data_IF_402378754448
#
_entry.id   IF_402378754448
#
_cell.length_a   1.000
_cell.length_b   1.000
_cell.length_c   1.000
_cell.angle_alpha   90.00
_cell.angle_beta   90.00
_cell.angle_gamma   90.00
#
_symmetry.space_group_name_H-M   'P 1'
#
loop_
_entity.id
_entity.type
_entity.pdbx_description
1 polymer ?
#
# COMPACT_ATOMS: atom_id res chain seq x y z
N UNK A 1 -12.44 5.90 -1.95
CA UNK A 1 -12.94 5.49 -0.90
C UNK A 1 -12.29 4.10 0.06
N UNK A 2 -12.36 3.05 -0.91
CA UNK A 2 -12.17 1.47 -1.18
C UNK A 2 -10.78 1.79 -0.01
N UNK A 3 -9.54 2.40 -0.61
CA UNK A 3 -8.20 1.80 -0.25
C UNK A 3 -8.25 2.42 1.57
N UNK A 4 -8.72 3.45 1.89
CA UNK A 4 -9.01 4.01 2.74
C UNK A 4 -9.35 3.00 4.29
N UNK A 5 -10.82 2.86 3.84
CA UNK A 5 -11.52 2.00 4.31
C UNK A 5 -10.34 0.57 4.56
N UNK A 6 -10.02 -0.22 3.50
CA UNK A 6 -9.41 -1.47 3.63
C UNK A 6 -8.46 -1.08 4.52
N UNK A 7 -7.31 0.28 4.09
CA UNK A 7 -5.97 0.07 5.66
C UNK A 7 -7.00 0.11 7.13
N UNK A 8 -7.74 1.17 7.05
CA UNK A 8 -8.15 1.32 8.06
C UNK A 8 -8.33 -0.07 8.95
N UNK A 9 -9.32 -0.74 8.21
CA UNK A 9 -9.87 -2.18 8.53
C UNK A 9 -8.52 -3.39 8.70
N UNK A 10 -7.56 -3.45 7.97
CA UNK A 10 -6.18 -3.85 8.27
C UNK A 10 -5.93 -3.52 10.24
N UNK A 11 -5.73 -2.12 9.80
CA UNK A 11 -4.72 -1.85 11.03
C UNK A 11 -5.88 -2.11 12.12
N UNK A 12 -7.14 -2.04 12.16
CA UNK A 12 -8.34 -2.60 13.23
C UNK A 12 -7.88 -3.92 14.21
N UNK A 13 -8.19 -5.09 12.51
CA UNK A 13 -7.58 -6.17 12.69
C UNK A 13 -6.38 -6.74 13.29
N UNK A 14 -5.29 -5.79 12.82
CA UNK A 14 -4.00 -6.00 13.20
C UNK A 14 -3.79 -5.84 14.69
N UNK A 15 -4.35 -4.86 15.37
CA UNK A 15 -4.43 -4.09 17.01
C UNK A 15 -5.55 -5.36 17.31
N UNK A 16 -6.54 -5.96 17.18
CA UNK A 16 -7.12 -6.66 17.63
C UNK A 16 -6.67 -8.34 17.31
N UNK A 17 -5.23 -8.49 17.06
CA UNK A 17 -4.55 -10.06 17.12
C UNK A 17 -5.20 -10.54 15.78
N UNK A 18 -6.22 -10.43 15.12
CA UNK A 18 -7.04 -11.20 13.92
C UNK A 18 -5.58 -11.64 12.94
N UNK A 19 -5.90 -13.24 12.60
CA UNK A 19 -4.98 -13.95 11.70
C UNK A 19 -5.30 -12.82 10.15
N UNK A 20 -4.32 -13.07 9.41
CA UNK A 20 -4.61 -12.58 8.48
C UNK A 20 -5.93 -12.87 7.54
N UNK A 21 -5.92 -14.41 7.70
CA UNK A 21 -7.13 -15.36 6.78
C UNK A 21 -8.33 -14.48 6.95
N UNK A 22 -8.76 -13.86 8.26
CA UNK A 22 -9.73 -13.45 9.02
C UNK A 22 -9.95 -11.88 8.49
N UNK A 23 -9.33 -11.20 7.77
CA UNK A 23 -8.85 -10.19 6.92
C UNK A 23 -9.90 -10.44 5.51
N UNK A 24 -9.20 -11.66 5.37
CA UNK A 24 -9.47 -11.55 3.82
C UNK A 24 -10.97 -12.30 4.08
N UNK A 25 -11.43 -12.79 4.83
CA UNK A 25 -12.99 -13.05 4.72
C UNK A 25 -13.62 -11.93 5.04
N UNK A 26 -13.68 -10.57 5.70
CA UNK A 26 -14.08 -9.24 6.31
C UNK A 26 -14.09 -9.03 4.77
N UNK A 27 -12.84 -8.63 4.00
CA UNK A 27 -12.60 -8.09 2.84
C UNK A 27 -13.77 -8.92 1.21
N UNK A 28 -13.63 -9.87 1.71
CA UNK A 28 -14.33 -10.63 0.88
C UNK A 28 -16.06 -10.49 1.42
N UNK A 29 -16.41 -10.34 2.52
CA UNK A 29 -17.66 -10.09 2.34
C UNK A 29 -18.12 -8.81 2.83
N UNK A 30 -17.27 -8.04 3.06
CA UNK A 30 -17.74 -6.33 2.46
C UNK A 30 -17.86 -5.64 1.37
N UNK A 31 -16.46 -5.76 0.32
CA UNK A 31 -16.29 -5.46 -1.12
C UNK A 31 -16.70 -6.50 -2.28
N UNK A 32 -16.76 -6.10 -3.26
CA UNK A 32 -17.43 -6.83 -4.20
C UNK A 32 -15.97 -6.88 -4.87
N UNK A 33 -15.05 -7.86 -4.72
CA UNK A 33 -13.95 -7.83 -5.42
C UNK A 33 -13.40 -8.58 -6.78
N UNK A 34 -13.15 -7.94 -7.74
CA UNK A 34 -12.96 -8.67 -8.90
C UNK A 34 -11.67 -9.55 -8.92
N UNK A 35 -11.17 -10.72 -10.13
CA UNK A 35 -10.36 -11.54 -10.30
C UNK A 35 -9.16 -10.18 -9.90
N UNK A 36 -8.97 -9.72 -10.44
CA UNK A 36 -7.63 -9.00 -10.71
C UNK A 36 -7.65 -8.00 -9.35
N UNK A 37 -8.29 -7.75 -8.74
CA UNK A 37 -8.02 -7.27 -7.25
C UNK A 37 -7.98 -8.23 -6.12
N UNK A 38 -8.36 -9.43 -6.23
CA UNK A 38 -7.48 -10.52 -5.92
C UNK A 38 -6.52 -10.91 -6.05
N UNK A 39 -5.95 -10.98 -7.20
CA UNK A 39 -4.65 -10.81 -7.58
C UNK A 39 -3.56 -9.74 -7.04
N UNK A 40 -4.13 -8.64 -7.17
CA UNK A 40 -3.19 -7.99 -6.37
C UNK A 40 -3.22 -7.68 -4.79
N UNK A 41 -4.46 -7.24 -4.26
CA UNK A 41 -4.35 -7.95 -2.51
C UNK A 41 -3.62 -8.96 -2.58
N UNK A 42 -3.51 -9.99 -3.13
CA UNK A 42 -2.66 -11.51 -2.73
C UNK A 42 -1.12 -11.44 -2.46
N UNK A 43 -0.47 -10.35 -3.56
CA UNK A 43 0.20 -9.52 -3.46
C UNK A 43 0.61 -8.70 -2.44
N UNK A 44 -0.47 -7.71 -2.20
CA UNK A 44 -0.50 -6.83 -1.07
C UNK A 44 -0.34 -7.36 0.31
N UNK A 45 -0.75 -8.79 0.57
CA UNK A 45 -0.94 -9.56 2.13
C UNK A 45 0.23 -10.61 1.82
N UNK A 46 1.21 -10.23 1.47
CA UNK A 46 1.88 -11.40 0.48
C UNK A 46 1.70 -13.16 0.90
N UNK A 47 0.50 -13.41 0.29
CA UNK A 47 -0.35 -14.52 0.05
C UNK A 47 0.44 -15.07 -1.16
N UNK A 48 0.17 -16.26 -1.28
CA UNK A 48 1.08 -17.38 -2.32
C UNK A 48 -0.16 -16.97 -3.71
N UNK A 49 0.16 -16.78 -4.48
CA UNK A 49 -0.71 -16.85 -5.89
C UNK A 49 -1.54 -18.11 -6.05
N UNK A 50 -0.92 -19.26 -5.61
CA UNK A 50 -2.08 -20.48 -5.42
C UNK A 50 -2.96 -20.11 -4.66
N UNK A 51 -2.77 -19.58 -3.59
CA UNK A 51 -4.21 -18.71 -2.48
C UNK A 51 -5.29 -18.15 -3.31
N UNK A 52 -4.93 -16.96 -4.38
CA UNK A 52 -5.31 -16.01 -5.18
C UNK A 52 -6.24 -16.97 -6.09
N UNK A 53 -5.20 -18.05 -6.96
CA UNK A 53 -5.94 -18.76 -7.68
C UNK A 53 -7.35 -19.28 -7.02
N UNK A 54 -6.95 -20.30 -5.73
CA UNK A 54 -8.41 -20.82 -5.04
C UNK A 54 -9.56 -20.23 -5.10
N UNK A 55 -9.21 -18.80 -4.41
CA UNK A 55 -10.22 -17.84 -4.15
C UNK A 55 -10.77 -17.23 -5.72
N UNK A 56 -10.51 -16.87 -6.55
CA UNK A 56 -11.02 -16.58 -7.43
C UNK A 56 -11.70 -18.24 -7.99
N UNK A 57 -11.42 -19.18 -7.96
CA UNK A 57 -12.24 -20.19 -8.22
C UNK A 57 -13.23 -20.33 -7.49
N UNK A 58 -13.37 -19.94 -6.77
CA UNK A 58 -14.28 -20.18 -5.60
C UNK A 58 -15.34 -19.01 -5.62
N UNK A 59 -14.88 -18.05 -6.51
CA UNK A 59 -16.50 -16.82 -6.72
C UNK A 59 -16.72 -16.86 -8.06
N UNK A 60 -16.20 -16.65 -8.94
CA UNK A 60 -17.16 -16.93 -10.48
C UNK A 60 -16.73 -17.24 -11.65
N UNK A 61 -15.05 -17.60 -11.60
CA UNK A 61 -14.22 -17.51 -12.84
C UNK A 61 -13.46 -18.42 -13.16
N UNK A 62 -13.41 -19.14 -14.19
CA UNK A 62 -12.71 -20.19 -14.99
C UNK A 62 -11.12 -19.63 -15.59
N UNK A 63 -10.49 -18.99 -14.24
CA UNK A 63 -9.28 -18.07 -14.68
C UNK A 63 -8.42 -19.40 -14.45
N UNK A 64 -7.22 -19.61 -15.69
CA UNK A 64 -6.22 -20.37 -15.68
C UNK A 64 -5.35 -20.08 -14.63
N UNK A 65 -4.32 -21.21 -13.78
CA UNK A 65 -3.18 -21.03 -12.97
C UNK A 65 -2.46 -19.75 -13.99
N UNK A 66 -1.74 -19.72 -14.81
CA UNK A 66 -1.03 -19.08 -15.84
C UNK A 66 -1.42 -17.92 -15.77
N UNK A 67 -3.06 -17.25 -16.12
CA UNK A 67 -3.58 -16.53 -15.88
C UNK A 67 -2.77 -15.52 -14.62
N UNK A 68 -3.35 -16.25 -13.68
CA UNK A 68 -3.13 -16.04 -12.48
C UNK A 68 -1.55 -14.84 -11.94
N UNK A 69 -0.78 -16.04 -12.40
CA UNK A 69 0.55 -15.62 -12.33
C UNK A 69 1.20 -14.68 -13.03
N UNK A 70 0.37 -14.12 -14.33
CA UNK A 70 0.75 -13.15 -15.65
C UNK A 70 0.18 -11.90 -15.33
N UNK A 71 -1.02 -12.18 -14.50
CA UNK A 71 -1.90 -10.96 -13.89
C UNK A 71 -0.72 -10.48 -12.90
N UNK A 72 -0.52 -10.96 -11.65
CA UNK A 72 0.39 -11.06 -11.06
C UNK A 72 1.84 -9.89 -11.36
N UNK A 73 2.56 -10.93 -12.23
CA UNK A 73 3.78 -10.23 -13.08
C UNK A 73 3.73 -9.38 -13.95
N UNK A 74 2.60 -8.90 -14.29
CA UNK A 74 2.28 -7.78 -15.47
C UNK A 74 2.24 -6.50 -14.71
N UNK A 75 1.72 -6.53 -13.46
CA UNK A 75 0.92 -5.61 -12.91
C UNK A 75 1.11 -5.38 -11.10
N UNK A 76 2.59 -5.86 -10.54
CA UNK A 76 2.83 -5.22 -9.94
C UNK A 76 2.96 -3.65 -9.55
N UNK A 77 3.15 -2.99 -10.74
CA UNK A 77 3.78 -1.42 -10.62
C UNK A 77 2.46 -0.78 -10.75
N UNK A 78 1.31 -0.94 -11.45
CA UNK A 78 0.29 -0.27 -11.81
C UNK A 78 -0.93 -0.20 -10.88
N UNK A 79 -1.01 -1.42 -9.96
CA UNK A 79 -2.40 -1.54 -9.05
C UNK A 79 -2.86 -0.38 -8.74
N UNK A 80 -2.08 0.44 -8.10
CA UNK A 80 -2.51 1.36 -7.14
C UNK A 80 -3.66 2.29 -8.51
N UNK A 81 -3.05 3.03 -9.46
CA UNK A 81 -3.11 3.39 -10.26
C UNK A 81 -4.75 3.20 -10.53
N UNK A 82 -5.20 2.11 -11.23
CA UNK A 82 -6.50 1.38 -11.28
C UNK A 82 -6.94 1.17 -10.03
N UNK A 83 -7.06 1.19 -8.89
CA UNK A 83 -7.94 0.96 -7.32
C UNK A 83 -7.95 2.57 -7.35
N UNK A 84 -7.13 3.65 -7.57
CA UNK A 84 -7.96 4.99 -7.68
C UNK A 84 -8.36 5.27 -8.64
N UNK A 85 -8.37 4.85 -9.70
CA UNK A 85 -9.61 4.92 -10.83
C UNK A 85 -10.78 4.56 -10.34
N UNK A 86 -10.95 2.96 -9.77
CA UNK A 86 -12.23 2.50 -10.09
C UNK A 86 -13.16 2.85 -8.41
N UNK A 87 -12.04 3.20 -7.78
CA UNK A 87 -12.99 3.17 -6.47
C UNK A 87 -13.14 4.81 -5.71
N UNK A 88 -12.53 5.71 -7.17
CA UNK A 88 -12.59 7.20 -6.92
C UNK A 88 -11.62 7.55 -5.66
N UNK A 89 -10.49 8.30 -6.68
CA UNK A 89 -9.58 9.04 -6.01
C UNK A 89 -9.93 10.15 -5.19
N UNK A 90 -9.16 10.70 -3.90
CA UNK A 90 -9.32 11.55 -3.38
C UNK A 90 -10.05 12.96 -4.40
N UNK A 91 -10.96 13.57 -4.20
CA UNK A 91 -11.43 14.94 -4.02
C UNK A 91 -10.48 15.80 -2.87
N UNK A 92 -9.35 16.10 -3.48
CA UNK A 92 -8.91 17.51 -2.53
C UNK A 92 -9.58 18.55 -2.47
N UNK A 93 -10.59 18.59 -1.99
CA UNK A 93 -11.78 19.98 -2.01
C UNK A 93 -10.92 21.06 -0.82
N UNK A 94 -10.87 22.20 -1.58
CA UNK A 94 -9.13 23.19 -0.60
C UNK A 94 -10.27 23.11 0.50
N UNK A 95 -9.71 22.77 1.66
CA UNK A 95 -10.02 23.47 2.98
C UNK A 95 -8.87 24.50 3.41
N UNK A 96 -9.29 25.52 2.84
CA UNK A 96 -8.25 26.91 3.37
C UNK A 96 -9.11 27.22 4.54
N UNK A 97 -8.87 26.84 5.95
CA UNK A 97 -9.00 27.38 7.15
C UNK A 97 -7.63 26.54 8.36
N UNK A 98 -6.85 27.42 8.28
CA UNK A 98 -6.43 27.60 9.69
C UNK A 98 -7.12 27.42 10.75
N UNK A 99 -6.75 26.28 11.74
CA UNK A 99 -6.52 25.97 12.71
C UNK A 99 -6.41 24.57 13.79
N UNK A 100 -5.51 24.89 15.29
CA UNK A 100 -5.28 23.93 15.90
C UNK A 100 -6.24 22.12 15.82
N UNK A 101 -5.80 21.11 15.82
CA UNK A 101 -6.01 20.53 17.05
C UNK A 101 -5.35 18.91 16.43
N UNK A 102 -4.98 18.40 18.11
CA UNK A 102 -3.81 17.07 17.74
C UNK A 102 -5.42 15.91 16.94
N UNK A 103 -4.90 15.28 16.05
CA UNK A 103 -5.23 14.01 15.86
C UNK A 103 -4.04 13.34 15.17
N UNK A 104 -4.61 12.03 15.94
CA UNK A 104 -3.51 10.73 15.83
C UNK A 104 -3.71 10.17 13.94
N UNK A 105 -2.83 10.08 13.65
CA UNK A 105 -2.06 9.48 12.60
C UNK A 105 -3.42 8.67 11.94
N UNK A 106 -3.86 9.01 10.66
CA UNK A 106 -4.59 8.89 9.79
C UNK A 106 -3.62 8.01 8.95
N UNK A 107 -3.90 6.48 8.12
CA UNK A 107 -3.26 5.60 7.16
C UNK A 107 -2.54 6.63 5.87
N UNK A 108 -3.60 7.74 5.83
CA UNK A 108 -2.94 8.56 4.29
C UNK A 108 -1.66 9.29 4.81
N UNK A 109 -1.24 9.17 6.14
CA UNK A 109 0.19 10.06 6.70
C UNK A 109 1.38 9.04 5.75
N UNK A 110 1.13 8.00 5.38
CA UNK A 110 2.35 7.05 5.04
C UNK A 110 2.80 7.23 3.72
N UNK A 111 1.56 7.99 2.52
CA UNK A 111 2.12 7.90 0.89
C UNK A 111 2.87 9.00 0.81
N UNK A 112 3.07 9.87 1.75
CA UNK A 112 4.01 10.89 1.35
C UNK A 112 5.49 10.26 2.02
N UNK A 113 5.65 9.86 2.29
CA UNK A 113 6.72 8.85 2.67
C UNK A 113 7.36 7.80 2.18
N UNK A 114 6.14 7.19 1.46
CA UNK A 114 6.05 6.45 0.76
C UNK A 114 7.19 6.83 -0.82
N UNK A 115 6.29 8.11 -1.16
CA UNK A 115 6.87 8.44 -2.44
C UNK A 115 7.74 9.23 -2.55
N UNK A 116 8.12 10.37 -1.31
CA UNK A 116 9.78 10.79 -0.82
C UNK A 116 11.09 9.30 -1.32
N UNK A 117 10.83 7.96 -0.66
CA UNK A 117 11.56 6.95 -0.58
C UNK A 117 11.35 6.66 -2.22
N UNK A 118 10.88 7.09 -2.95
CA UNK A 118 10.26 6.18 -4.71
C UNK A 118 10.09 4.94 -3.73
N UNK A 119 9.22 4.34 -3.05
CA UNK A 119 8.99 2.68 -2.18
C UNK A 119 7.69 2.96 -2.34
N UNK A 120 7.33 1.69 -3.05
CA UNK A 120 5.57 0.82 -3.18
C UNK A 120 5.33 0.33 -2.13
N UNK A 121 4.07 0.28 -1.73
CA UNK A 121 3.73 -0.51 -0.65
C UNK A 121 2.89 -1.49 -0.99
N UNK A 122 3.44 -3.11 -0.69
CA UNK A 122 3.92 -3.44 0.49
C UNK A 122 5.60 -3.08 0.25
N UNK A 123 6.34 -3.05 1.27
CA UNK A 123 7.46 -3.52 1.45
C UNK A 123 7.95 -4.36 2.29
N UNK A 124 9.20 -4.65 2.28
CA UNK A 124 9.98 -5.34 3.08
C UNK A 124 10.78 -4.45 3.97
N UNK A 125 11.10 -4.68 5.02
CA UNK A 125 12.28 -3.70 6.00
C UNK A 125 13.58 -3.87 5.03
N UNK A 126 13.72 -4.75 4.67
CA UNK A 126 15.22 -4.90 3.09
C UNK A 126 14.89 -3.68 2.26
N UNK A 127 13.75 -3.64 1.68
CA UNK A 127 13.58 -2.82 0.70
C UNK A 127 13.59 -1.35 0.94
N UNK A 128 12.83 -1.10 2.17
CA UNK A 128 12.70 0.35 2.80
C UNK A 128 14.43 0.79 3.17
N UNK A 129 15.21 -0.20 3.52
CA UNK A 129 16.26 0.00 3.58
C UNK A 129 17.61 0.37 2.78
N UNK A 130 17.00 -0.26 1.79
CA UNK A 130 17.55 -0.23 0.22
C UNK A 130 16.99 0.64 -0.27
N UNK A 131 15.90 1.35 -0.18
CA UNK A 131 15.76 2.64 -0.85
C UNK A 131 15.88 4.15 0.34
N UNK A 132 16.19 3.81 1.51
CA UNK A 132 16.65 5.06 2.25
C UNK A 132 18.21 5.37 2.05
N UNK A 133 18.97 4.11 1.56
CA UNK A 133 20.38 4.39 1.36
C UNK A 133 20.57 5.05 -0.01
N UNK A 134 19.84 4.46 -1.11
CA UNK A 134 19.99 4.99 -2.61
C UNK A 134 19.61 6.63 -2.52
N UNK A 135 18.25 6.46 -1.88
CA UNK A 135 17.93 8.43 -1.70
C UNK A 135 18.48 8.92 -0.99
N UNK A 136 19.45 8.59 0.20
CA UNK A 136 20.10 9.40 1.16
C UNK A 136 21.55 9.79 0.56
N UNK A 137 22.29 8.93 -0.64
CA UNK A 137 23.12 9.01 -1.36
C UNK A 137 22.77 9.64 -2.43
N UNK A 138 21.81 10.04 -3.22
CA UNK A 138 21.62 11.45 -3.96
C UNK A 138 20.91 12.53 -3.74
N UNK A 139 20.67 12.48 -2.01
CA UNK A 139 20.15 13.81 -1.44
C UNK A 139 21.19 14.39 -0.51
N UNK A 140 22.67 13.85 -0.30
CA UNK A 140 23.57 14.17 0.72
C UNK A 140 24.03 15.72 0.07
N UNK A 141 24.18 16.32 1.12
CA UNK A 141 24.54 17.09 0.42
C UNK A 141 26.21 17.58 0.35
N UNK A 142 26.92 16.64 0.28
CA UNK A 142 28.15 16.57 -0.29
C UNK A 142 28.60 15.44 -1.24
N UNK A 143 27.54 15.45 -1.82
CA UNK A 143 27.03 15.08 -3.09
C UNK A 143 26.01 15.59 -4.23
N UNK A 144 26.02 17.10 -3.52
CA UNK A 144 24.88 17.60 -4.39
C UNK A 144 23.67 18.24 -4.16
N UNK A 145 23.27 17.35 -2.99
CA UNK A 145 22.05 17.25 -2.77
C UNK A 145 21.43 18.84 -1.46
N UNK A 146 20.73 18.87 -0.83
CA UNK A 146 20.11 19.71 -0.05
C UNK A 146 20.07 18.91 1.08
N UNK A 147 20.64 19.75 2.17
CA UNK A 147 20.18 19.33 3.87
C UNK A 147 18.36 19.03 3.98
N UNK A 148 17.57 19.73 4.12
CA UNK A 148 15.92 19.64 3.47
C UNK A 148 15.59 18.15 3.07
N UNK A 149 16.75 17.86 1.54
CA UNK A 149 15.92 16.84 1.21
C UNK A 149 16.07 15.42 1.95
N UNK A 150 17.64 15.80 2.39
CA UNK A 150 18.68 14.28 2.88
C UNK A 150 17.43 14.54 4.50
N UNK A 151 16.68 15.62 5.28
CA UNK A 151 16.05 15.39 6.23
C UNK A 151 14.65 14.72 5.91
N UNK A 152 13.83 15.23 4.72
CA UNK A 152 12.67 14.96 4.60
C UNK A 152 12.84 12.92 3.65
N UNK A 153 13.97 12.39 3.42
CA UNK A 153 14.36 11.15 2.87
C UNK A 153 14.39 10.42 4.53
N UNK A 154 14.91 11.14 5.88
CA UNK A 154 15.35 10.25 6.70
C UNK A 154 13.79 10.43 7.54
N UNK A 155 13.22 10.89 7.59
CA UNK A 155 11.82 11.31 8.12
C UNK A 155 10.86 10.65 7.31
N UNK A 156 10.89 10.20 6.17
CA UNK A 156 10.14 8.83 5.86
C UNK A 156 10.69 7.67 6.64
N UNK A 157 11.97 7.56 6.22
CA UNK A 157 12.77 6.32 6.64
C UNK A 157 11.93 5.94 8.36
N UNK A 158 12.00 6.75 8.87
CA UNK A 158 11.46 6.68 10.32
C UNK A 158 9.86 6.28 10.56
N UNK A 159 9.37 6.85 9.86
CA UNK A 159 8.08 7.07 9.98
C UNK A 159 7.47 5.47 9.13
N UNK A 160 8.24 4.97 8.22
CA UNK A 160 8.21 4.17 7.59
C UNK A 160 8.50 2.67 8.36
N UNK A 161 9.52 2.82 8.70
CA UNK A 161 9.76 2.06 9.76
C UNK A 161 9.14 1.90 11.14
N UNK A 162 8.42 3.10 11.62
CA UNK A 162 7.33 2.73 12.88
C UNK A 162 5.83 1.68 12.57
N UNK A 163 5.68 1.90 10.66
CA UNK A 163 4.41 0.81 10.43
C UNK A 163 4.68 -0.67 10.63
#
# INVERSE_FOLDING_TARGET
MFLFQFEQHLITQRKRGYKIGWIWHSLLSSFDLTAVEICWLSVIFDYSPYWAYYKINSIDILISKDEVFSIIDSNRSDWLRYFQSRWGGWNEEQTNTSNKSTHKSSPHQYYYHLEVLQLSFPFTKEELKSAYRKKSLTTHPDTGGTAEAFRKVHNAYQVLLSI
#
